data_IF_111965528343
#
_entry.id   IF_111965528343
#
_cell.length_a   1.000
_cell.length_b   1.000
_cell.length_c   1.000
_cell.angle_alpha   90.00
_cell.angle_beta   90.00
_cell.angle_gamma   90.00
#
_symmetry.space_group_name_H-M   'P 1'
#
loop_
_entity.id
_entity.type
_entity.pdbx_description
1 polymer ?
#
# COMPACT_ATOMS: atom_id res chain seq x y z
N UNK A 1 -7.20 18.27 1.79
CA UNK A 1 -6.06 17.83 0.99
C UNK A 1 -6.57 16.50 1.35
N UNK A 2 -5.99 15.87 0.13
CA UNK A 2 -6.58 14.73 -0.27
C UNK A 2 -4.97 13.94 -0.02
N UNK A 3 -5.26 12.23 0.28
CA UNK A 3 -3.99 11.71 -0.42
C UNK A 3 -4.12 10.33 -1.65
N UNK A 4 -3.15 10.95 -2.31
CA UNK A 4 -3.29 9.73 -3.35
C UNK A 4 -2.07 8.87 -3.84
N UNK A 5 -2.48 7.63 -4.11
CA UNK A 5 -1.26 6.97 -4.33
C UNK A 5 -1.20 6.17 -5.73
N UNK A 6 -0.45 6.35 -6.37
CA UNK A 6 0.31 5.98 -7.13
C UNK A 6 0.96 4.92 -7.26
N UNK A 7 0.91 3.48 -8.10
CA UNK A 7 1.80 2.06 -7.31
C UNK A 7 1.69 1.48 -9.15
N UNK A 8 3.10 0.46 -9.17
CA UNK A 8 3.37 0.00 -10.40
C UNK A 8 3.90 -1.39 -9.68
N UNK A 9 3.00 -2.63 -10.42
CA UNK A 9 3.36 -4.24 -9.72
C UNK A 9 4.56 -4.40 -10.34
N UNK A 10 5.47 -4.77 -9.53
CA UNK A 10 6.90 -5.24 -9.32
C UNK A 10 6.99 -6.14 -9.93
N UNK A 11 7.52 -6.45 -11.67
CA UNK A 11 7.85 -7.74 -11.86
C UNK A 11 6.33 -8.26 -12.64
N UNK A 12 5.73 -7.16 -12.97
CA UNK A 12 4.38 -7.89 -13.63
C UNK A 12 4.33 -8.72 -14.58
N UNK A 13 5.17 -8.05 -15.73
CA UNK A 13 5.42 -9.11 -17.31
C UNK A 13 5.65 -10.61 -16.70
N UNK A 14 6.63 -11.07 -15.24
CA UNK A 14 6.77 -12.30 -15.51
C UNK A 14 5.85 -13.21 -15.04
N UNK A 15 4.92 -12.32 -14.47
CA UNK A 15 3.45 -13.40 -14.17
C UNK A 15 2.78 -14.34 -14.97
N UNK A 16 2.59 -15.57 -14.92
CA UNK A 16 1.79 -16.25 -15.83
C UNK A 16 0.29 -15.74 -16.16
N UNK A 17 -0.61 -16.08 -16.99
CA UNK A 17 -1.80 -15.34 -17.39
C UNK A 17 -3.00 -15.95 -16.64
N UNK A 18 -2.48 -17.30 -15.79
CA UNK A 18 -3.07 -17.70 -14.37
C UNK A 18 -3.35 -16.58 -13.63
N UNK A 19 -1.76 -16.21 -13.04
CA UNK A 19 -1.63 -15.12 -12.21
C UNK A 19 -1.67 -13.95 -12.20
N UNK A 20 -1.61 -13.29 -13.15
CA UNK A 20 -2.10 -11.90 -14.08
C UNK A 20 -3.58 -11.66 -13.51
N UNK A 21 -4.40 -13.08 -14.00
CA UNK A 21 -5.92 -12.45 -13.58
C UNK A 21 -6.30 -12.85 -12.59
N UNK A 22 -5.90 -13.79 -11.68
CA UNK A 22 -6.29 -13.76 -10.21
C UNK A 22 -5.77 -12.52 -9.40
N UNK A 23 -4.53 -12.13 -10.09
CA UNK A 23 -3.82 -10.83 -9.25
C UNK A 23 -4.72 -9.48 -9.52
N UNK A 24 -5.16 -9.25 -11.08
CA UNK A 24 -6.70 -7.76 -10.73
C UNK A 24 -7.99 -8.71 -9.83
N UNK A 25 -8.19 -9.81 -9.68
CA UNK A 25 -8.94 -9.81 -9.15
C UNK A 25 -9.11 -9.78 -7.62
N UNK A 26 -7.74 -9.96 -7.59
CA UNK A 26 -7.85 -9.55 -5.71
C UNK A 26 -7.67 -8.05 -5.30
N UNK A 27 -7.35 -7.52 -6.40
CA UNK A 27 -7.11 -5.69 -6.79
C UNK A 27 -8.29 -5.42 -6.65
N UNK A 28 -9.70 -5.88 -7.11
CA UNK A 28 -11.01 -5.98 -7.37
C UNK A 28 -11.77 -5.77 -6.04
N UNK A 29 -11.37 -7.24 -5.14
CA UNK A 29 -11.94 -7.37 -4.11
C UNK A 29 -11.04 -6.47 -2.87
N UNK A 30 -10.16 -6.37 -3.01
CA UNK A 30 -8.98 -5.19 -2.57
C UNK A 30 -9.67 -3.75 -2.22
N UNK A 31 -10.03 -3.57 -3.83
CA UNK A 31 -11.28 -2.32 -3.92
C UNK A 31 -12.45 -2.04 -3.47
N UNK A 32 -13.20 -3.11 -3.65
CA UNK A 32 -14.42 -2.83 -2.92
C UNK A 32 -14.16 -2.96 -0.94
N UNK A 33 -13.19 -3.95 -0.56
CA UNK A 33 -12.95 -3.56 0.86
C UNK A 33 -12.26 -2.39 1.41
N UNK A 34 -11.66 -1.73 0.12
CA UNK A 34 -11.12 -0.33 0.90
C UNK A 34 -12.52 0.96 0.90
N UNK A 35 -13.53 0.68 -0.21
CA UNK A 35 -14.44 1.40 -0.05
C UNK A 35 -15.32 1.58 0.69
N UNK A 36 -15.41 0.19 0.93
CA UNK A 36 -16.50 0.20 2.12
C UNK A 36 -16.12 0.67 3.85
N UNK A 37 -14.74 0.81 4.15
CA UNK A 37 -13.95 1.15 5.19
C UNK A 37 -13.14 2.24 5.03
N UNK A 38 -13.12 3.38 4.11
CA UNK A 38 -12.81 4.46 3.61
C UNK A 38 -14.12 5.28 2.67
N UNK A 39 -14.32 6.00 3.62
CA UNK A 39 -15.34 6.75 2.65
C UNK A 39 -15.04 7.99 1.92
N UNK A 40 -15.72 7.74 0.71
CA UNK A 40 -15.03 8.46 -0.59
C UNK A 40 -13.32 8.02 -1.02
N UNK A 41 -12.80 6.76 -1.09
CA UNK A 41 -11.76 5.89 -1.77
C UNK A 41 -12.15 5.81 -3.16
N UNK A 42 -11.65 5.83 -3.82
CA UNK A 42 -11.03 5.59 -5.00
C UNK A 42 -10.37 5.15 -5.86
N UNK A 43 -10.27 3.70 -5.86
CA UNK A 43 -9.08 3.00 -6.69
C UNK A 43 -8.98 2.55 -8.26
N UNK A 44 -8.24 2.98 -8.63
CA UNK A 44 -8.57 2.11 -10.22
C UNK A 44 -7.09 1.61 -10.94
N UNK A 45 -7.26 0.44 -11.46
CA UNK A 45 -6.35 0.04 -11.98
C UNK A 45 -5.85 0.47 -13.49
N UNK A 46 -5.55 0.80 -14.29
CA UNK A 46 -4.60 0.91 -15.37
C UNK A 46 -3.92 0.26 -16.12
N UNK A 47 -4.04 -0.22 -17.34
CA UNK A 47 -3.36 -0.84 -18.32
C UNK A 47 -2.33 -2.26 -17.42
N UNK A 48 -3.38 -2.79 -16.26
CA UNK A 48 -3.39 -4.16 -16.12
C UNK A 48 -2.21 -4.08 -14.68
N UNK A 49 -1.52 -2.96 -14.29
CA UNK A 49 -0.47 -3.43 -13.74
C UNK A 49 -0.01 -1.94 -12.62
N UNK A 50 -0.41 -0.98 -13.45
CA UNK A 50 -0.54 0.81 -13.03
C UNK A 50 -1.75 0.53 -11.72
N UNK A 51 -1.44 1.07 -10.59
CA UNK A 51 -2.94 1.51 -9.84
C UNK A 51 -2.66 2.94 -9.29
N UNK A 52 -3.94 3.42 -9.29
CA UNK A 52 -4.29 5.05 -8.94
C UNK A 52 -5.40 4.84 -7.68
N UNK A 53 -4.87 5.48 -6.47
CA UNK A 53 -5.82 5.53 -5.55
C UNK A 53 -6.15 6.86 -4.72
N UNK A 54 -7.43 7.48 -4.81
CA UNK A 54 -7.84 8.36 -3.81
C UNK A 54 -8.31 8.58 -2.55
N UNK A 55 -8.23 9.40 -1.62
CA UNK A 55 -8.77 9.30 -0.45
C UNK A 55 -8.75 10.67 -0.15
N UNK A 56 -10.35 11.27 0.43
CA UNK A 56 -10.46 12.58 0.89
C UNK A 56 -9.95 12.82 2.48
N UNK A 57 -9.60 12.09 2.94
CA UNK A 57 -8.70 11.41 4.21
C UNK A 57 -7.45 11.51 3.90
N UNK A 58 -6.22 12.55 4.29
CA UNK A 58 -4.37 12.30 4.62
C UNK A 58 -4.62 11.57 5.22
N UNK A 59 -5.11 11.28 7.06
CA UNK A 59 -4.53 10.72 7.80
C UNK A 59 -5.16 8.98 7.74
N UNK A 60 -5.77 8.53 6.35
CA UNK A 60 -6.03 7.01 6.46
C UNK A 60 -4.97 6.48 5.37
N UNK A 61 -4.49 7.58 4.29
CA UNK A 61 -3.76 7.42 3.23
C UNK A 61 -2.47 6.41 3.33
N UNK A 62 -1.47 6.46 4.55
CA UNK A 62 -0.48 5.73 4.99
C UNK A 62 -1.03 4.84 5.00
N UNK A 63 -1.89 4.28 6.06
CA UNK A 63 -3.14 2.71 6.42
C UNK A 63 -3.38 2.22 5.13
N UNK A 64 -3.43 2.64 4.15
CA UNK A 64 -4.30 2.50 2.92
C UNK A 64 -3.36 1.93 1.67
N UNK A 65 -2.31 2.74 2.01
CA UNK A 65 -0.62 2.05 1.18
C UNK A 65 -0.44 0.86 1.80
N UNK A 66 -0.16 0.63 2.89
CA UNK A 66 0.38 -0.41 4.12
C UNK A 66 -0.55 -1.62 4.18
N UNK A 67 -1.67 -1.42 3.78
CA UNK A 67 -2.77 -2.27 2.86
C UNK A 67 -2.58 -2.68 1.89
N UNK A 68 -2.45 -1.93 0.39
CA UNK A 68 -2.16 -2.68 -0.42
C UNK A 68 -0.71 -3.21 -0.82
N UNK A 69 0.06 -2.77 -0.04
CA UNK A 69 1.04 -3.16 -0.34
C UNK A 69 1.62 -4.84 0.02
N UNK A 70 0.71 -5.24 1.78
CA UNK A 70 0.70 -5.80 2.03
C UNK A 70 -0.16 -6.95 1.32
N UNK A 71 -1.09 -6.25 1.21
CA UNK A 71 -2.30 -7.31 0.37
C UNK A 71 -1.52 -7.86 -1.26
N UNK A 72 -0.67 -7.03 -2.06
CA UNK A 72 -0.11 -7.83 -3.46
C UNK A 72 0.75 -8.66 -2.77
N UNK A 73 1.91 -8.59 -2.07
CA UNK A 73 3.33 -9.35 -1.40
C UNK A 73 2.35 -10.69 -1.03
N UNK A 74 1.39 -10.64 -0.45
CA UNK A 74 0.74 -11.69 0.22
C UNK A 74 0.48 -12.50 -0.82
N UNK A 75 0.22 -12.25 -2.06
CA UNK A 75 -0.60 -12.80 -3.16
C UNK A 75 0.33 -14.07 -3.75
N UNK A 76 -0.31 -15.41 -3.66
CA UNK A 76 0.25 -16.45 -4.18
C UNK A 76 0.84 -16.40 -5.74
N UNK A 77 1.84 -16.75 -5.58
CA UNK A 77 2.80 -16.89 -7.15
C UNK A 77 3.42 -18.43 -7.09
N UNK A 78 4.16 -18.75 -7.70
CA UNK A 78 4.39 -20.24 -8.38
C UNK A 78 6.19 -19.59 -8.22
N UNK A 79 6.85 -20.22 -7.53
CA UNK A 79 8.18 -19.51 -7.26
C UNK A 79 9.19 -20.24 -8.84
N UNK A 80 9.86 -18.82 -8.66
CA UNK A 80 11.08 -18.86 -10.39
C UNK A 80 12.20 -17.76 -9.71
N UNK A 81 13.08 -17.74 -10.57
CA UNK A 81 14.11 -16.57 -9.65
C UNK A 81 13.87 -15.38 -10.72
N UNK A 82 12.75 -15.12 -11.78
CA UNK A 82 12.41 -14.45 -12.71
C UNK A 82 11.05 -13.34 -11.36
N UNK A 83 10.43 -14.50 -10.40
CA UNK A 83 9.45 -13.49 -9.51
C UNK A 83 9.93 -13.52 -8.29
N UNK A 84 11.33 -13.35 -7.66
CA UNK A 84 12.12 -13.00 -6.84
C UNK A 84 11.56 -11.72 -6.38
N UNK A 85 11.69 -10.95 -6.99
CA UNK A 85 11.11 -9.29 -6.77
C UNK A 85 9.81 -9.00 -6.77
N UNK A 86 8.79 -9.77 -7.75
CA UNK A 86 7.75 -10.06 -6.80
C UNK A 86 7.33 -10.05 -5.74
N UNK A 87 8.20 -11.34 -5.07
CA UNK A 87 8.24 -11.85 -4.05
C UNK A 87 8.44 -11.43 -2.76
N UNK A 88 9.53 -10.09 -3.11
CA UNK A 88 10.06 -9.35 -1.76
C UNK A 88 9.17 -8.22 -1.98
N UNK A 89 8.73 -7.37 -2.90
CA UNK A 89 8.32 -5.77 -3.18
C UNK A 89 6.75 -6.08 -3.58
N UNK A 90 6.10 -7.17 -3.92
CA UNK A 90 5.04 -6.66 -4.78
C UNK A 90 4.69 -5.91 -5.04
N UNK A 91 4.62 -4.73 -5.03
CA UNK A 91 4.53 -3.33 -5.46
C UNK A 91 5.17 -2.24 -4.74
N UNK A 92 5.69 -1.38 -5.84
CA UNK A 92 6.38 0.07 -5.32
C UNK A 92 5.04 0.81 -5.79
N UNK A 93 5.00 2.21 -4.95
CA UNK A 93 4.07 2.95 -4.99
C UNK A 93 4.65 4.16 -4.05
N UNK A 94 4.16 5.41 -4.41
CA UNK A 94 4.56 6.69 -4.08
C UNK A 94 2.88 7.18 -3.70
N UNK A 95 2.75 7.75 -2.35
CA UNK A 95 1.81 8.75 -1.88
C UNK A 95 1.94 10.28 -1.70
N UNK A 96 0.88 10.76 -2.81
CA UNK A 96 1.16 12.38 -2.84
C UNK A 96 0.22 13.24 -1.76
N UNK A 97 0.67 14.14 -1.02
CA UNK A 97 -0.59 14.53 0.26
C UNK A 97 -0.87 16.20 -0.24
N UNK A 98 -1.70 16.40 -0.72
CA UNK A 98 -1.87 17.67 -1.78
C UNK A 98 -3.34 18.22 -1.59
N UNK A 99 -3.81 18.96 -1.87
CA UNK A 99 -5.40 19.53 -2.53
C UNK A 99 -5.55 18.85 -4.08
N UNK A 100 -6.97 18.50 -4.34
CA UNK A 100 -7.52 18.09 -5.62
C UNK A 100 -8.03 19.17 -6.17
N UNK A 101 -8.08 19.41 -7.92
CA UNK A 101 -8.93 20.55 -8.19
C UNK A 101 -10.34 20.01 -8.83
N UNK A 102 -10.22 18.85 -9.67
CA UNK A 102 -11.17 17.88 -9.61
C UNK A 102 -11.05 16.71 -9.39
N UNK A 103 -12.37 16.26 -8.82
CA UNK A 103 -12.33 14.40 -8.17
C UNK A 103 -13.81 13.98 -9.10
N UNK A 104 -13.80 13.82 -10.33
CA UNK A 104 -15.09 13.26 -10.78
C UNK A 104 -15.02 11.85 -11.20
N UNK A 105 -15.71 10.76 -10.36
CA UNK A 105 -15.86 9.21 -10.74
C UNK A 105 -16.54 8.90 -11.70
N UNK A 106 -17.34 9.50 -12.07
CA UNK A 106 -18.41 9.67 -13.65
C UNK A 106 -17.71 9.38 -14.76
N UNK A 107 -16.97 11.16 -15.06
CA UNK A 107 -16.10 11.17 -15.86
C UNK A 107 -14.25 10.19 -16.06
N UNK A 108 -14.33 9.58 -14.66
CA UNK A 108 -12.56 8.97 -14.65
C UNK A 108 -11.59 10.48 -14.39
N UNK A 109 -11.74 11.48 -14.28
CA UNK A 109 -11.25 12.82 -13.99
C UNK A 109 -10.95 12.74 -12.66
N UNK A 110 -9.43 12.42 -12.17
CA UNK A 110 -8.67 13.05 -10.82
C UNK A 110 -7.35 13.99 -10.83
N UNK A 111 -7.96 15.40 -10.87
CA UNK A 111 -6.99 16.03 -11.32
C UNK A 111 -6.73 16.88 -10.06
N UNK A 112 -5.29 16.91 -9.78
CA UNK A 112 -4.72 17.70 -9.13
C UNK A 112 -3.46 17.70 -8.26
N UNK A 113 -3.27 18.16 -7.21
CA UNK A 113 -1.95 18.61 -6.53
C UNK A 113 -1.28 16.70 -6.37
N UNK A 114 -2.33 16.11 -5.53
CA UNK A 114 -2.08 15.29 -4.52
C UNK A 114 -1.85 13.87 -5.40
N UNK A 115 -2.56 13.89 -6.65
CA UNK A 115 -2.34 12.63 -7.55
C UNK A 115 -1.26 13.30 -8.59
N UNK A 116 -1.06 14.09 -8.71
CA UNK A 116 0.46 14.59 -9.48
C UNK A 116 1.56 14.44 -8.95
N UNK A 117 1.75 14.51 -7.63
CA UNK A 117 2.73 14.44 -6.45
C UNK A 117 2.88 12.87 -6.48
N UNK A 118 2.28 12.08 -6.44
CA UNK A 118 2.12 10.83 -6.52
C UNK A 118 2.84 10.50 -7.77
N UNK A 119 2.22 10.57 -8.61
CA UNK A 119 2.72 9.63 -10.02
C UNK A 119 4.31 10.51 -10.38
N UNK A 120 4.51 11.86 -10.16
CA UNK A 120 6.03 12.19 -10.47
C UNK A 120 6.80 11.23 -9.55
N UNK A 121 6.68 11.54 -8.03
CA UNK A 121 7.52 10.41 -7.35
C UNK A 121 7.55 8.96 -7.77
N UNK A 122 6.78 8.46 -8.30
CA UNK A 122 6.69 6.79 -8.21
C UNK A 122 7.39 6.95 -10.01
N UNK A 123 7.49 7.99 -10.71
CA UNK A 123 7.76 7.82 -12.27
C UNK A 123 9.53 8.18 -11.52
N UNK A 124 10.10 9.09 -10.85
CA UNK A 124 11.17 9.21 -10.19
C UNK A 124 11.98 8.36 -9.31
N UNK A 125 10.75 7.17 -8.93
CA UNK A 125 11.95 5.62 -8.46
C UNK A 125 12.52 5.14 -9.12
N UNK A 126 13.98 4.84 -9.31
CA UNK A 126 14.61 4.22 -9.48
C UNK A 126 14.69 2.41 -9.48
N UNK A 127 15.13 1.51 -9.63
CA UNK A 127 15.11 0.58 -9.97
C UNK A 127 14.80 0.01 -7.88
N UNK A 128 13.95 -0.78 -8.16
CA UNK A 128 13.22 -1.19 -6.08
C UNK A 128 14.49 -1.39 -5.31
N UNK A 129 15.66 -2.02 -5.57
CA UNK A 129 16.87 -2.72 -5.20
C UNK A 129 17.72 -1.69 -4.31
N UNK A 130 17.59 -0.60 -4.76
CA UNK A 130 18.27 0.61 -4.39
C UNK A 130 17.72 1.48 -3.23
N UNK A 131 16.75 2.26 -3.46
CA UNK A 131 16.30 3.12 -2.39
C UNK A 131 14.71 2.83 -1.79
N UNK A 132 14.23 1.79 -1.79
CA UNK A 132 13.04 1.19 -1.25
C UNK A 132 11.54 1.49 -2.31
N UNK A 133 10.92 0.84 -2.17
CA UNK A 133 9.32 0.59 -3.08
C UNK A 133 8.45 1.88 -2.64
N UNK A 134 8.66 2.62 -1.42
CA UNK A 134 7.26 3.11 -0.67
C UNK A 134 8.14 4.62 -0.74
N UNK A 135 7.86 5.32 -1.16
CA UNK A 135 7.63 7.05 -1.04
C UNK A 135 6.53 7.64 -0.28
N UNK A 136 6.83 9.01 -0.05
CA UNK A 136 5.94 9.94 0.51
C UNK A 136 5.91 11.08 0.49
N UNK A 137 4.77 11.85 -0.90
CA UNK A 137 5.42 13.43 -1.06
C UNK A 137 4.35 14.44 -0.63
N UNK A 138 4.75 15.20 0.37
CA UNK A 138 3.58 15.48 0.35
C UNK A 138 4.16 17.37 -0.13
N UNK A 139 2.99 18.17 -0.44
CA UNK A 139 2.61 19.18 -0.60
C UNK A 139 3.74 20.45 -0.23
N UNK A 140 3.33 20.29 1.26
CA UNK A 140 4.24 21.33 2.43
C UNK A 140 5.62 20.73 2.50
N UNK A 141 6.63 21.08 2.37
CA UNK A 141 7.88 21.01 2.08
C UNK A 141 8.51 20.36 3.82
N UNK A 142 7.80 20.74 4.54
CA UNK A 142 8.44 20.74 6.41
C UNK A 142 7.84 19.21 6.53
N UNK A 143 7.01 19.08 6.03
CA UNK A 143 6.18 17.70 6.24
C UNK A 143 7.34 16.45 5.56
N UNK A 144 7.89 16.86 4.24
CA UNK A 144 8.62 15.64 3.57
C UNK A 144 9.94 15.06 4.71
N UNK A 145 10.35 15.75 4.95
CA UNK A 145 11.51 14.80 6.14
C UNK A 145 11.30 13.37 6.93
N UNK A 146 10.37 14.14 7.85
CA UNK A 146 9.58 13.36 8.76
C UNK A 146 8.56 12.38 8.41
N UNK A 147 8.06 12.22 7.10
CA UNK A 147 6.72 11.56 6.45
C UNK A 147 7.79 10.81 5.65
N UNK A 148 9.06 11.20 4.81
CA UNK A 148 10.09 9.73 3.91
C UNK A 148 10.72 8.85 4.60
N UNK A 149 11.11 9.94 6.16
CA UNK A 149 11.94 8.80 7.21
C UNK A 149 10.96 7.62 7.81
N UNK A 150 9.53 7.73 8.24
CA UNK A 150 8.25 6.69 8.31
C UNK A 150 7.99 6.09 7.31
N UNK A 151 8.19 6.54 5.83
CA UNK A 151 7.87 5.68 5.04
C UNK A 151 8.77 4.54 4.19
N UNK A 152 10.22 5.29 4.37
CA UNK A 152 11.32 4.45 4.47
C UNK A 152 11.42 3.33 5.08
N UNK A 153 11.47 3.29 6.65
CA UNK A 153 11.36 2.66 7.66
C UNK A 153 10.50 1.57 7.60
N UNK A 154 9.41 1.79 7.21
CA UNK A 154 8.00 1.34 6.77
C UNK A 154 8.04 0.18 6.30
N UNK A 155 8.30 1.08 4.78
CA UNK A 155 8.84 0.00 3.68
C UNK A 155 9.91 -1.28 4.00
N UNK A 156 11.09 -0.47 4.21
CA UNK A 156 12.08 -1.73 4.88
C UNK A 156 11.78 -3.06 5.61
N UNK A 157 10.91 -2.72 6.25
CA UNK A 157 9.95 -3.49 7.14
C UNK A 157 9.29 -4.49 6.89
N UNK A 158 8.56 -4.09 5.42
CA UNK A 158 7.48 -4.59 4.47
C UNK A 158 8.03 -5.51 3.95
N UNK A 159 9.13 -4.92 3.18
CA UNK A 159 10.21 -5.68 2.08
C UNK A 159 11.08 -7.00 2.58
N UNK A 160 10.95 -6.81 4.14
CA UNK A 160 11.22 -8.12 4.56
C UNK A 160 10.42 -9.11 4.79
N UNK A 161 9.20 -8.78 4.98
CA UNK A 161 8.15 -9.77 5.70
C UNK A 161 8.11 -11.07 4.44
N UNK A 162 8.14 -12.31 4.92
CA UNK A 162 7.38 -13.58 4.25
C UNK A 162 6.06 -13.52 3.54
N UNK A 163 5.50 -13.92 2.47
CA UNK A 163 4.71 -13.86 2.24
C UNK A 163 3.31 -14.27 2.91
N UNK A 164 3.66 -15.36 3.84
CA UNK A 164 2.45 -15.46 5.40
C UNK A 164 2.35 -14.34 6.28
N UNK A 165 3.57 -13.71 6.53
CA UNK A 165 3.69 -12.22 7.73
C UNK A 165 2.63 -10.85 7.05
N UNK A 166 2.97 -11.13 5.72
CA UNK A 166 2.23 -10.08 4.94
C UNK A 166 1.14 -10.49 4.93
N UNK A 167 0.11 -10.96 4.64
CA UNK A 167 -1.22 -11.31 4.76
C UNK A 167 -1.40 -11.06 6.20
N UNK A 168 -0.94 -11.51 7.39
CA UNK A 168 -0.74 -11.32 8.36
C UNK A 168 -0.93 -9.89 8.71
N UNK A 169 -0.62 -9.40 8.53
CA UNK A 169 -0.31 -7.38 8.03
C UNK A 169 -1.38 -6.99 7.80
N UNK A 170 -1.81 -7.45 6.56
CA UNK A 170 -2.85 -7.15 5.57
C UNK A 170 -3.94 -7.18 6.96
N UNK A 171 -4.35 -8.39 7.51
CA UNK A 171 -5.85 -8.33 7.92
C UNK A 171 -5.50 -7.08 9.40
N UNK A 172 -4.68 -7.05 9.63
CA UNK A 172 -4.14 -5.99 11.57
C UNK A 172 -4.07 -4.84 10.50
N UNK A 173 -3.94 -4.46 9.45
CA UNK A 173 -4.19 -2.83 9.29
C UNK A 173 -5.98 -2.95 8.88
N UNK A 174 -6.64 -3.91 8.45
CA UNK A 174 -7.74 -3.90 8.46
C UNK A 174 -8.62 -4.30 9.63
N UNK A 175 -7.71 -4.02 10.75
CA UNK A 175 -8.51 -3.91 12.30
C UNK A 175 -8.94 -5.56 13.42
N UNK A 176 -8.48 -6.26 11.98
CA UNK A 176 -8.86 -7.62 12.31
C UNK A 176 -7.54 -8.09 13.72
N UNK A 177 -8.78 -8.56 14.91
CA UNK A 177 -8.22 -9.67 16.08
C UNK A 177 -7.28 -10.69 15.49
N UNK A 178 -6.41 -10.94 16.26
CA UNK A 178 -5.65 -11.79 15.97
C UNK A 178 -6.35 -13.58 16.03
N UNK A 179 -7.33 -13.64 16.71
CA UNK A 179 -8.89 -14.75 16.52
C UNK A 179 -9.38 -14.66 15.50
N UNK A 180 -9.56 -13.59 14.81
CA UNK A 180 -10.55 -13.39 13.66
C UNK A 180 -9.56 -14.09 12.30
N UNK A 181 -7.75 -12.96 12.53
CA UNK A 181 -6.70 -13.64 11.58
C UNK A 181 -7.21 -15.14 11.62
N UNK A 182 -6.47 -15.78 12.70
CA UNK A 182 -6.89 -17.09 12.93
C UNK A 182 -7.63 -17.96 12.44
N UNK A 183 -8.92 -17.67 12.21
CA UNK A 183 -10.16 -18.18 11.81
C UNK A 183 -9.94 -17.88 9.97
N UNK A 184 -9.81 -16.47 10.01
CA UNK A 184 -9.42 -16.28 8.30
C UNK A 184 -8.48 -17.74 7.87
N UNK A 185 -7.38 -17.68 8.22
CA UNK A 185 -6.41 -18.20 7.96
C UNK A 185 -6.12 -19.66 8.24
N UNK A 186 -7.38 -20.74 8.83
CA UNK A 186 -6.80 -21.77 9.34
C UNK A 186 -6.34 -22.21 9.48
N UNK A 187 -5.66 -20.80 10.84
CA UNK A 187 -4.42 -21.94 11.91
C UNK A 187 -4.80 -21.01 12.94
N UNK A 188 -3.76 -21.77 13.94
CA UNK A 188 -3.78 -21.29 15.43
C UNK A 188 -3.59 -19.40 15.77
N UNK A 189 -4.14 -19.37 16.85
CA UNK A 189 -3.85 -17.57 17.27
C UNK A 189 -2.09 -17.76 17.28
N UNK A 190 -1.95 -18.66 18.27
CA UNK A 190 -0.76 -18.83 18.37
C UNK A 190 0.11 -18.09 17.39
N UNK A 191 -0.20 -19.43 16.08
CA UNK A 191 0.84 -18.85 14.66
C UNK A 191 0.69 -17.52 14.38
N UNK A 192 -0.45 -17.01 14.98
CA UNK A 192 -0.49 -15.58 14.39
C UNK A 192 0.45 -14.21 14.74
N UNK A 193 0.50 -14.67 16.39
CA UNK A 193 1.18 -13.94 17.15
C UNK A 193 2.76 -14.14 16.76
N UNK A 194 3.06 -15.40 16.12
CA UNK A 194 4.30 -15.33 15.92
C UNK A 194 4.57 -14.80 14.46
N UNK A 195 3.65 -15.10 13.90
CA UNK A 195 3.56 -14.07 12.37
C UNK A 195 3.68 -12.51 12.36
N UNK A 196 3.05 -12.36 13.69
CA UNK A 196 3.01 -10.53 14.00
C UNK A 196 4.45 -9.95 14.22
N UNK A 197 4.71 -10.89 15.46
CA UNK A 197 6.40 -10.50 15.81
C UNK A 197 7.36 -10.78 15.62
N UNK A 198 7.46 -11.73 14.20
CA UNK A 198 8.72 -11.77 13.49
C UNK A 198 8.91 -10.66 12.55
N UNK A 199 7.40 -10.56 12.06
CA UNK A 199 7.20 -9.12 11.14
C UNK A 199 7.24 -7.73 11.83
N UNK A 200 7.02 -7.52 12.91
CA UNK A 200 7.77 -6.20 13.86
C UNK A 200 6.49 -5.67 13.69
N UNK A 201 5.55 -6.40 13.92
CA UNK A 201 4.46 -5.62 13.91
C UNK A 201 4.14 -4.27 14.74
N UNK A 202 4.22 -4.78 15.88
CA UNK A 202 4.63 -3.14 16.60
C UNK A 202 5.52 -1.93 16.01
N UNK A 203 6.63 -1.99 15.19
CA UNK A 203 6.91 -1.01 14.37
C UNK A 203 6.07 -0.28 13.80
N UNK A 204 5.55 -0.84 13.09
CA UNK A 204 4.64 -0.99 11.42
C UNK A 204 3.31 0.26 12.43
N UNK A 205 2.84 -0.21 13.09
CA UNK A 205 1.84 0.17 14.29
C UNK A 205 1.94 1.82 14.69
N UNK A 206 3.04 1.34 15.70
CA UNK A 206 3.45 2.55 15.80
C UNK A 206 3.85 3.93 14.88
N UNK A 207 4.36 3.54 13.87
CA UNK A 207 4.68 4.22 12.33
C UNK A 207 3.20 5.00 11.96
N UNK A 208 2.32 3.87 11.78
CA UNK A 208 0.83 4.32 12.02
C UNK A 208 0.24 5.27 12.67
N UNK A 209 -0.07 4.98 14.04
CA UNK A 209 -0.58 5.77 15.11
C UNK A 209 0.22 7.31 14.90
N UNK A 210 1.61 7.56 15.01
CA UNK A 210 1.97 8.49 14.34
C UNK A 210 1.51 9.59 13.47
N UNK A 211 1.55 8.87 12.00
CA UNK A 211 0.75 9.05 10.91
C UNK A 211 -0.52 9.67 11.01
N UNK A 212 -1.22 8.57 11.83
CA UNK A 212 -2.62 9.65 12.06
C UNK A 212 -3.04 10.44 12.46
N UNK A 213 -1.99 10.48 13.43
CA UNK A 213 -2.09 11.71 14.29
C UNK A 213 -1.23 13.47 13.74
N UNK A 214 -0.88 13.12 12.84
CA UNK A 214 -0.04 14.49 12.47
C UNK A 214 -1.61 15.39 11.92
N UNK A 215 -0.71 16.43 11.64
CA UNK A 215 -1.86 17.35 11.61
C UNK A 215 -1.62 17.94 10.24
N UNK A 216 -2.30 17.82 9.10
CA UNK A 216 -1.97 17.77 7.97
C UNK A 216 -3.06 19.62 7.70
N UNK A 217 -3.78 20.12 8.53
CA UNK A 217 -4.43 20.97 8.13
C UNK A 217 -3.55 22.37 8.53
N UNK A 218 -3.48 23.82 7.76
CA UNK A 218 -2.27 24.44 7.59
C UNK A 218 -1.16 24.44 7.17
N UNK A 219 -1.13 23.69 6.39
CA UNK A 219 0.37 23.17 5.86
C UNK A 219 1.13 23.64 4.37
#
# INVERSE_FOLDING_TARGET
MYAAISADIVSSTSLCIKETIALKHRIEDLFSVLEKRFPGFWGRLIKGDYMECLLPSTKDGFRVALIIKSCIKSFPIAESKKKKLFQTYGIRMAMGIGDMRIVDKEHGIMDGEAIYLSGRALDGMGTPNKNGTFLIEPANKQLKPPLQTIGMLTDALLNNTTKRQSEVIYYKLLSKSEQEIANILGVKQSGINQHSTSAKWYCIEEALNYFERLNFEGA
#
